data_IF_525484118527
#
_entry.id   IF_525484118527
#
_cell.length_a   1.000
_cell.length_b   1.000
_cell.length_c   1.000
_cell.angle_alpha   90.00
_cell.angle_beta   90.00
_cell.angle_gamma   90.00
#
_symmetry.space_group_name_H-M   'P 1'
#
loop_
_entity.id
_entity.type
_entity.pdbx_description
1 polymer ?
#
# COMPACT_ATOMS: atom_id res chain seq x y z
N UNK A 1 3.47 8.29 31.85
CA UNK A 1 3.53 7.02 31.34
C UNK A 1 2.44 7.33 30.23
N UNK A 2 2.40 8.15 29.42
CA UNK A 2 0.77 8.19 28.77
C UNK A 2 0.74 6.66 27.99
N UNK A 3 -0.16 6.22 28.19
CA UNK A 3 -1.05 5.20 27.73
C UNK A 3 -1.13 4.56 26.32
N UNK A 4 0.10 5.18 25.38
CA UNK A 4 -0.31 4.98 23.72
C UNK A 4 -0.42 3.40 24.07
N UNK A 5 -1.85 2.72 23.27
CA UNK A 5 -2.21 1.71 22.97
C UNK A 5 -1.15 0.94 22.03
N UNK A 6 -0.56 -0.51 22.42
CA UNK A 6 0.36 -0.93 22.20
C UNK A 6 0.07 -1.20 20.29
N UNK A 7 -1.35 -1.12 20.10
CA UNK A 7 -1.95 -0.63 18.27
C UNK A 7 -1.48 0.17 17.68
N UNK A 8 -0.76 1.11 18.44
CA UNK A 8 -0.10 2.60 17.75
C UNK A 8 1.37 2.75 17.53
N UNK A 9 2.20 1.37 18.29
CA UNK A 9 3.47 1.75 18.69
C UNK A 9 4.34 0.92 17.33
N UNK A 10 3.15 -0.39 17.37
CA UNK A 10 3.58 -1.21 15.52
C UNK A 10 3.42 -1.30 14.51
N UNK A 11 2.24 -0.01 14.55
CA UNK A 11 1.49 0.24 13.02
C UNK A 11 1.68 2.08 12.67
N UNK A 12 2.27 1.74 11.30
CA UNK A 12 2.09 3.04 10.91
C UNK A 12 0.83 3.51 10.10
N UNK A 13 -0.07 4.19 10.14
CA UNK A 13 -0.97 4.85 9.42
C UNK A 13 -0.47 6.04 8.25
N UNK A 14 0.32 5.34 6.85
CA UNK A 14 0.79 6.26 6.05
C UNK A 14 -0.02 7.44 5.48
N UNK A 15 -1.60 7.04 5.70
CA UNK A 15 -2.49 8.30 5.57
C UNK A 15 -2.40 9.52 6.36
N UNK A 16 -1.99 9.34 7.43
CA UNK A 16 -1.45 10.63 8.04
C UNK A 16 -0.01 11.14 8.34
N UNK A 17 0.53 10.85 6.96
CA UNK A 17 1.81 11.10 6.72
C UNK A 17 1.40 12.18 5.73
N UNK A 18 1.91 13.44 5.52
CA UNK A 18 1.76 14.59 4.92
C UNK A 18 2.64 14.16 3.32
N UNK A 19 3.78 13.60 3.88
CA UNK A 19 5.22 13.55 2.68
C UNK A 19 5.26 12.21 2.61
N UNK A 20 5.40 12.45 1.35
CA UNK A 20 5.91 10.46 0.58
C UNK A 20 7.32 10.93 -0.60
N UNK A 21 7.98 10.13 -0.64
CA UNK A 21 8.34 8.62 0.28
C UNK A 21 8.39 9.51 1.62
N UNK A 22 8.36 8.18 2.72
CA UNK A 22 8.32 8.21 3.89
C UNK A 22 9.54 8.10 4.39
N UNK A 23 10.00 9.22 5.09
CA UNK A 23 11.71 9.14 5.65
C UNK A 23 11.80 8.06 6.92
N UNK A 24 11.98 6.76 6.60
CA UNK A 24 12.13 5.59 7.12
C UNK A 24 13.37 5.61 8.50
N UNK A 25 14.31 6.55 8.05
CA UNK A 25 15.21 6.52 9.12
C UNK A 25 14.73 7.46 10.35
N UNK A 26 13.67 8.33 9.95
CA UNK A 26 13.13 8.97 11.45
C UNK A 26 12.30 8.03 11.96
N UNK A 27 11.10 7.42 11.31
CA UNK A 27 10.34 6.09 11.25
C UNK A 27 11.05 5.70 12.52
N UNK A 28 12.16 5.41 12.12
CA UNK A 28 12.74 4.03 12.91
C UNK A 28 13.67 4.46 14.06
N UNK A 29 13.96 5.91 13.83
CA UNK A 29 15.75 6.54 14.66
C UNK A 29 16.87 5.41 14.35
N UNK A 30 17.23 5.73 13.00
CA UNK A 30 18.45 5.01 13.20
C UNK A 30 18.33 4.86 11.68
N UNK A 31 19.56 4.26 10.88
CA UNK A 31 19.71 4.45 9.60
C UNK A 31 20.29 2.35 8.87
N UNK A 32 19.31 1.47 9.67
CA UNK A 32 19.67 0.19 9.43
C UNK A 32 18.86 -0.08 8.52
N UNK A 33 19.18 -1.02 7.17
CA UNK A 33 18.64 -1.27 5.98
C UNK A 33 17.38 -2.01 6.23
N UNK A 34 16.75 -1.58 5.56
CA UNK A 34 15.00 -2.11 4.93
C UNK A 34 14.77 -3.49 4.62
N UNK A 35 14.14 -4.49 4.82
CA UNK A 35 13.74 -5.46 4.72
C UNK A 35 11.86 -5.11 4.88
N UNK A 36 11.76 -5.96 3.65
CA UNK A 36 10.07 -5.69 3.75
C UNK A 36 9.59 -7.26 3.38
N UNK A 37 8.38 -7.71 3.94
CA UNK A 37 7.69 -8.56 3.90
C UNK A 37 6.47 -8.11 3.55
N UNK A 38 5.91 -8.50 2.20
CA UNK A 38 4.37 -8.44 1.62
C UNK A 38 3.97 -9.73 1.54
N UNK A 39 2.75 -9.67 2.43
CA UNK A 39 1.38 -10.99 2.69
C UNK A 39 2.34 -11.23 3.91
N UNK A 40 2.62 -10.64 5.26
CA UNK A 40 3.09 -11.36 6.28
C UNK A 40 2.37 -11.84 7.08
N UNK A 41 0.75 -12.04 6.73
CA UNK A 41 -0.48 -12.58 7.02
C UNK A 41 -0.50 -13.07 8.82
N UNK A 42 0.00 -14.31 9.08
CA UNK A 42 -0.08 -14.32 10.92
C UNK A 42 1.53 -13.35 11.44
N UNK A 43 2.19 -13.23 10.38
CA UNK A 43 3.32 -12.35 10.95
C UNK A 43 4.26 -13.18 11.70
N UNK A 44 4.59 -14.91 11.87
CA UNK A 44 5.42 -15.76 12.21
C UNK A 44 6.87 -15.13 11.50
N UNK A 45 6.77 -14.98 10.65
CA UNK A 45 8.08 -15.39 9.77
C UNK A 45 8.62 -13.88 10.00
N UNK A 46 7.73 -12.67 9.67
CA UNK A 46 8.66 -11.15 9.94
C UNK A 46 9.03 -11.30 10.92
N UNK A 47 8.06 -11.98 12.11
CA UNK A 47 9.02 -11.29 13.71
C UNK A 47 9.87 -12.36 14.11
N UNK A 48 9.61 -13.33 13.72
CA UNK A 48 11.27 -14.46 13.61
C UNK A 48 12.32 -13.51 13.06
N UNK A 49 12.35 -13.04 12.05
CA UNK A 49 13.65 -12.37 11.40
C UNK A 49 13.89 -11.11 11.70
N UNK A 50 13.04 -10.43 12.44
CA UNK A 50 13.38 -9.46 12.83
C UNK A 50 14.46 -9.73 14.96
N UNK A 51 13.77 -10.42 15.63
CA UNK A 51 14.32 -11.47 16.63
C UNK A 51 15.74 -12.03 16.51
N UNK A 52 15.75 -12.60 15.08
CA UNK A 52 17.23 -13.20 14.67
C UNK A 52 18.03 -12.08 14.61
N UNK A 53 17.85 -10.58 13.98
CA UNK A 53 18.60 -9.81 13.63
C UNK A 53 18.47 -7.99 13.98
N UNK A 54 18.76 -7.22 14.56
CA UNK A 54 18.55 -6.02 15.00
C UNK A 54 19.26 -5.28 14.00
N UNK A 55 20.32 -5.80 13.21
CA UNK A 55 20.86 -4.44 12.37
C UNK A 55 19.75 -4.30 11.25
N UNK A 56 18.59 -5.03 11.11
CA UNK A 56 18.22 -4.65 9.96
C UNK A 56 16.29 -3.53 10.78
N UNK A 57 16.01 -2.92 9.94
CA UNK A 57 14.67 -2.79 9.88
C UNK A 57 13.51 -3.16 9.23
N UNK A 58 12.53 -3.89 9.75
CA UNK A 58 11.31 -4.76 9.25
C UNK A 58 9.95 -4.26 9.02
N UNK A 59 9.49 -3.91 7.69
CA UNK A 59 8.38 -3.67 7.10
C UNK A 59 7.48 -4.75 6.61
N UNK A 60 5.80 -5.09 7.72
CA UNK A 60 5.49 -6.13 7.28
C UNK A 60 4.18 -5.19 6.30
N UNK A 61 3.81 -5.69 5.15
CA UNK A 61 3.00 -5.00 4.60
C UNK A 61 1.92 -5.40 4.15
N UNK A 62 0.45 -5.26 4.48
CA UNK A 62 -0.62 -6.55 4.49
C UNK A 62 -2.07 -5.88 4.58
N UNK A 63 -3.18 -6.72 3.70
CA UNK A 63 -4.27 -6.38 3.57
C UNK A 63 -5.68 -6.80 4.77
N UNK A 64 -4.89 -7.31 5.06
CA UNK A 64 -6.27 -7.94 6.37
C UNK A 64 -5.42 -7.62 7.73
N UNK A 65 -6.79 -6.76 8.11
CA UNK A 65 -6.95 -6.32 9.31
C UNK A 65 -6.83 -7.13 10.55
N UNK A 66 -7.42 -8.41 10.11
CA UNK A 66 -7.25 -9.53 11.36
C UNK A 66 -5.47 -9.93 11.83
N UNK A 67 -4.81 -9.92 10.39
CA UNK A 67 -3.28 -10.20 9.98
C UNK A 67 -2.65 -9.36 10.94
N UNK A 68 -3.07 -7.78 11.02
CA UNK A 68 -2.37 -6.97 11.29
C UNK A 68 -2.78 -6.89 13.16
N UNK A 69 -3.48 -7.04 13.57
CA UNK A 69 -4.44 -7.46 15.06
C UNK A 69 -3.29 -8.41 15.35
N UNK A 70 -2.88 -9.83 14.76
CA UNK A 70 -2.27 -10.98 15.78
C UNK A 70 -1.00 -10.35 15.31
N UNK A 71 -0.75 -9.78 14.55
CA UNK A 71 1.28 -9.59 14.65
C UNK A 71 1.64 -8.16 15.60
N UNK A 72 0.72 -7.31 15.76
CA UNK A 72 0.85 -6.37 16.72
C UNK A 72 0.76 -6.85 18.05
N UNK A 73 -0.21 -8.08 18.27
CA UNK A 73 0.14 -8.67 19.71
C UNK A 73 1.69 -9.46 20.14
N UNK A 74 2.12 -10.04 18.80
CA UNK A 74 3.09 -10.51 19.35
C UNK A 74 4.57 -9.87 19.13
N UNK A 75 4.04 -8.66 18.24
CA UNK A 75 5.22 -7.41 18.66
C UNK A 75 5.44 -6.96 20.09
N UNK A 76 4.08 -6.69 20.84
CA UNK A 76 4.12 -6.03 22.09
C UNK A 76 4.56 -7.38 22.68
N UNK A 77 4.49 -8.59 22.76
CA UNK A 77 4.97 -9.66 23.63
C UNK A 77 6.24 -10.14 23.50
N UNK A 78 6.92 -9.41 22.29
CA UNK A 78 8.54 -9.80 21.97
C UNK A 78 9.32 -8.51 22.44
N UNK A 79 8.84 -7.24 22.54
CA UNK A 79 9.49 -6.12 22.77
C UNK A 79 10.04 -5.34 21.42
N UNK A 80 9.73 -6.00 19.98
CA UNK A 80 10.67 -5.72 19.23
C UNK A 80 10.03 -4.31 18.83
N UNK A 81 11.24 -3.36 18.49
CA UNK A 81 11.05 -1.91 18.47
C UNK A 81 11.76 -1.78 16.45
N UNK A 82 12.44 -3.18 16.34
CA UNK A 82 12.92 -3.10 14.77
C UNK A 82 11.91 -3.33 13.43
N UNK A 83 10.39 -3.63 13.88
CA UNK A 83 9.30 -3.85 13.29
C UNK A 83 8.19 -2.19 13.34
N UNK A 84 7.64 -2.16 11.72
CA UNK A 84 6.45 -1.65 11.56
C UNK A 84 5.72 -2.36 10.50
N UNK A 85 4.28 -2.18 11.20
CA UNK A 85 3.52 -2.91 9.93
C UNK A 85 2.82 -1.17 8.78
N UNK A 86 2.21 -2.14 7.75
CA UNK A 86 1.27 -1.13 7.16
C UNK A 86 0.35 -1.94 6.96
N UNK A 87 -0.93 -1.49 6.88
CA UNK A 87 -2.20 -1.95 6.47
C UNK A 87 -3.00 -0.60 5.14
N UNK A 88 -2.02 -1.89 4.00
CA UNK A 88 -1.96 -1.48 2.41
C UNK A 88 -1.83 -2.25 1.43
N UNK A 89 -2.77 -2.11 0.45
CA UNK A 89 -2.21 -3.18 -0.90
C UNK A 89 -0.35 -2.52 -1.15
N UNK A 90 0.18 -3.69 -1.61
CA UNK A 90 1.71 -3.69 -1.54
C UNK A 90 2.01 -3.16 -3.06
N UNK A 91 1.19 -3.13 -3.94
CA UNK A 91 2.01 -3.02 -5.76
C UNK A 91 1.85 -0.90 -4.85
N UNK A 92 0.69 -0.31 -4.04
CA UNK A 92 0.42 0.62 -3.98
C UNK A 92 1.77 1.18 -3.10
N UNK A 93 1.40 0.57 -1.72
CA UNK A 93 2.89 0.97 -0.81
C UNK A 93 4.47 0.82 -1.20
N UNK A 94 4.43 -0.43 -1.95
CA UNK A 94 6.03 -0.32 -2.66
C UNK A 94 6.73 1.19 -2.86
N UNK A 95 5.18 1.55 -4.22
CA UNK A 95 5.53 2.63 -4.72
C UNK A 95 5.38 4.16 -4.49
N UNK A 96 4.58 4.29 -3.00
CA UNK A 96 4.69 5.48 -3.34
C UNK A 96 5.37 5.79 -1.48
N UNK A 97 5.60 4.70 -0.45
CA UNK A 97 5.81 4.66 0.57
C UNK A 97 7.50 4.92 1.16
N UNK A 98 8.50 4.09 0.02
CA UNK A 98 9.38 3.92 -0.08
C UNK A 98 11.00 4.75 -1.20
N UNK A 99 11.78 5.59 -0.86
CA UNK A 99 12.09 6.54 -1.75
C UNK A 99 12.88 5.33 -2.33
N UNK A 100 13.68 5.65 -3.58
CA UNK A 100 14.51 4.73 -4.57
C UNK A 100 15.72 4.55 -3.70
N UNK A 101 16.29 3.29 -4.32
CA UNK A 101 17.38 2.96 -3.29
C UNK A 101 17.19 2.73 -1.85
N UNK A 102 16.52 2.43 -1.71
CA UNK A 102 16.15 2.24 0.17
C UNK A 102 15.81 1.28 0.44
N UNK A 103 15.26 0.15 -0.11
CA UNK A 103 15.34 -1.16 0.23
C UNK A 103 15.93 -2.63 0.17
N UNK A 104 16.80 -2.95 1.10
CA UNK A 104 17.70 -3.95 1.39
C UNK A 104 17.23 -5.29 0.09
N UNK A 105 15.92 -5.52 0.88
CA UNK A 105 15.58 -7.14 0.79
C UNK A 105 13.73 -6.80 1.11
N UNK A 106 13.37 -7.30 -0.69
CA UNK A 106 11.76 -8.05 -0.46
C UNK A 106 11.65 -9.42 -0.27
N UNK A 107 10.53 -9.62 0.29
CA UNK A 107 10.57 -10.86 0.58
C UNK A 107 9.12 -11.50 0.51
N UNK A 108 8.66 -12.12 -0.13
CA UNK A 108 7.34 -12.65 -0.74
C UNK A 108 7.13 -14.27 -0.44
N UNK A 109 6.55 -14.72 0.39
CA UNK A 109 6.50 -16.09 1.26
C UNK A 109 4.62 -16.67 0.79
N UNK A 110 4.81 -17.20 -0.38
CA UNK A 110 3.30 -17.86 -0.86
C UNK A 110 2.20 -17.30 -0.90
N UNK A 111 2.62 -15.86 -2.32
CA UNK A 111 1.54 -15.36 -2.67
C UNK A 111 0.68 -16.01 -3.38
N UNK A 112 -0.90 -15.68 -3.38
CA UNK A 112 -2.05 -16.59 -4.08
C UNK A 112 -1.44 -16.15 -5.66
N UNK A 113 -0.81 -17.18 -6.54
CA UNK A 113 -1.30 -17.68 -7.96
C UNK A 113 -1.70 -17.17 -8.67
N UNK A 114 -3.37 -17.05 -8.40
CA UNK A 114 -4.59 -17.07 -9.23
C UNK A 114 -4.33 -17.72 -11.18
N UNK A 115 -4.62 -19.06 -10.68
CA UNK A 115 -4.59 -19.65 -11.87
C UNK A 115 -5.13 -19.33 -12.88
N UNK A 116 -6.53 -19.18 -12.97
CA UNK A 116 -6.62 -19.03 -13.85
C UNK A 116 -6.71 -17.38 -14.92
N UNK A 117 -6.55 -17.46 -16.13
CA UNK A 117 -5.62 -16.06 -16.79
C UNK A 117 -6.71 -15.23 -16.84
N UNK A 118 -8.05 -14.93 -16.01
CA UNK A 118 -9.01 -14.17 -15.88
C UNK A 118 -8.38 -13.35 -15.03
N UNK A 119 -7.98 -14.33 -13.84
CA UNK A 119 -7.69 -13.20 -12.30
C UNK A 119 -5.99 -12.95 -12.78
N UNK A 120 -5.40 -13.18 -13.88
CA UNK A 120 -3.94 -12.64 -13.96
C UNK A 120 -3.45 -11.30 -13.41
N UNK A 121 -4.50 -10.23 -13.43
CA UNK A 121 -4.41 -8.68 -13.23
C UNK A 121 -4.12 -8.94 -11.23
N UNK A 122 -4.83 -9.64 -10.93
CA UNK A 122 -4.74 -10.01 -9.19
C UNK A 122 -3.27 -10.48 -8.79
N UNK A 123 -2.34 -11.18 -9.77
CA UNK A 123 -0.79 -11.64 -9.26
C UNK A 123 -0.42 -10.36 -8.52
N UNK A 124 0.39 -10.55 -7.94
CA UNK A 124 1.06 -9.64 -7.16
C UNK A 124 2.57 -9.02 -8.09
N UNK A 125 3.14 -9.85 -8.74
CA UNK A 125 4.12 -10.01 -9.85
C UNK A 125 3.38 -9.66 -11.21
N UNK A 126 3.45 -8.45 -11.50
CA UNK A 126 3.07 -7.97 -13.02
C UNK A 126 4.30 -7.59 -13.07
N UNK A 127 4.24 -6.82 -14.74
CA UNK A 127 5.65 -6.08 -15.15
C UNK A 127 5.62 -4.09 -14.46
N UNK A 128 4.34 -3.66 -14.49
CA UNK A 128 4.44 -2.43 -13.15
C UNK A 128 5.33 -2.40 -11.85
N UNK A 129 4.70 -3.63 -11.34
CA UNK A 129 5.15 -3.68 -10.08
C UNK A 129 6.72 -4.29 -9.72
N UNK A 130 7.42 -5.32 -10.97
CA UNK A 130 8.91 -5.23 -10.84
C UNK A 130 9.57 -3.73 -11.17
N UNK A 131 8.91 -3.29 -12.49
CA UNK A 131 9.51 -1.81 -12.40
C UNK A 131 9.71 -1.22 -11.29
N UNK A 132 8.82 -1.06 -10.74
CA UNK A 132 8.43 -0.35 -9.07
C UNK A 132 9.86 -1.39 -8.18
N UNK A 133 9.83 -2.31 -8.30
CA UNK A 133 10.79 -3.10 -7.46
C UNK A 133 12.42 -2.76 -7.89
N UNK A 134 12.60 -2.01 -8.95
CA UNK A 134 13.61 -2.00 -10.09
C UNK A 134 14.12 -0.70 -9.17
N UNK A 135 12.90 0.32 -9.28
CA UNK A 135 13.72 1.47 -8.40
C UNK A 135 13.74 1.77 -7.38
N UNK A 136 12.73 0.80 -6.09
CA UNK A 136 13.10 0.78 -4.76
C UNK A 136 14.03 0.32 -4.19
N UNK A 137 14.68 -0.73 -4.67
CA UNK A 137 15.72 -1.84 -4.02
C UNK A 137 16.93 -1.08 -4.09
N UNK A 138 17.31 -1.49 -3.06
CA UNK A 138 19.57 -0.89 -3.18
C UNK A 138 19.90 -1.25 -4.26
N UNK A 139 20.90 -0.69 -4.50
CA UNK A 139 22.17 -1.04 -5.97
C UNK A 139 22.76 -1.75 -5.07
N UNK A 140 23.19 -1.84 -3.98
CA UNK A 140 24.00 -3.05 -4.11
C UNK A 140 23.14 -4.06 -2.84
N UNK A 141 23.43 -5.37 -2.90
CA UNK A 141 22.69 -6.24 -2.74
C UNK A 141 21.38 -6.12 -2.55
N UNK A 142 20.29 -5.16 -3.25
CA UNK A 142 18.92 -5.52 -3.58
C UNK A 142 18.54 -6.21 -3.86
N UNK A 143 17.37 -7.25 -3.38
CA UNK A 143 17.33 -8.14 -4.28
C UNK A 143 15.28 -8.94 -3.84
N UNK A 144 14.83 -9.53 -4.50
CA UNK A 144 13.44 -9.94 -4.47
C UNK A 144 13.84 -11.60 -3.86
N UNK A 145 12.84 -12.02 -2.65
CA UNK A 145 13.01 -13.22 -2.37
C UNK A 145 11.39 -13.52 -2.53
N UNK A 146 10.87 -14.49 -3.33
CA UNK A 146 10.28 -14.96 -3.80
C UNK A 146 9.78 -16.35 -3.01
N UNK A 147 8.95 -17.19 -2.32
CA UNK A 147 8.82 -18.72 -1.93
C UNK A 147 7.58 -19.06 -2.25
N UNK A 148 7.80 -20.02 -2.70
CA UNK A 148 5.73 -20.45 -3.38
C UNK A 148 5.98 -22.13 -3.34
N UNK A 149 4.56 -22.16 -3.28
CA UNK A 149 4.25 -23.96 -3.55
C UNK A 149 3.86 -24.55 -4.58
N UNK A 150 4.13 -23.48 -5.81
CA UNK A 150 3.88 -23.24 -7.05
C UNK A 150 4.37 -23.04 -8.08
N UNK A 151 5.14 -23.73 -8.71
CA UNK A 151 6.47 -24.09 -9.47
C UNK A 151 5.83 -23.14 -10.85
N UNK A 152 4.69 -23.27 -11.91
CA UNK A 152 4.52 -22.79 -12.42
C UNK A 152 4.44 -21.02 -12.47
N UNK A 153 4.13 -20.99 -11.11
CA UNK A 153 3.86 -19.50 -11.12
C UNK A 153 5.37 -18.68 -10.39
N UNK A 154 6.12 -19.59 -10.17
CA UNK A 154 7.98 -18.93 -9.98
C UNK A 154 8.23 -18.67 -11.09
N UNK A 155 8.10 -20.00 -11.92
CA UNK A 155 8.43 -19.64 -13.57
C UNK A 155 8.11 -18.42 -14.24
N UNK A 156 6.40 -18.34 -14.27
CA UNK A 156 5.91 -16.99 -14.79
C UNK A 156 6.56 -15.72 -14.20
N UNK A 157 7.40 -15.62 -12.86
CA UNK A 157 7.37 -14.41 -12.46
C UNK A 157 9.31 -14.39 -12.58
N UNK A 158 9.86 -15.54 -12.88
CA UNK A 158 11.10 -15.43 -13.23
C UNK A 158 11.16 -14.99 -14.75
N UNK A 159 10.32 -15.40 -15.57
CA UNK A 159 10.20 -15.11 -16.65
C UNK A 159 10.13 -13.29 -17.05
N UNK A 160 8.87 -12.42 -16.24
CA UNK A 160 8.89 -11.13 -16.10
C UNK A 160 9.98 -10.60 -15.70
N UNK A 161 10.69 -10.80 -14.40
CA UNK A 161 11.84 -10.36 -14.04
C UNK A 161 13.23 -10.10 -14.98
N UNK A 162 13.16 -11.17 -15.89
CA UNK A 162 14.25 -11.19 -16.82
C UNK A 162 13.86 -10.25 -17.97
N UNK A 163 12.31 -9.99 -18.65
CA UNK A 163 12.11 -9.27 -19.53
C UNK A 163 11.96 -8.02 -18.85
N UNK A 164 12.09 -7.38 -17.57
CA UNK A 164 12.31 -6.20 -16.88
C UNK A 164 13.70 -5.76 -17.60
N UNK A 165 14.50 -6.44 -17.22
CA UNK A 165 16.16 -6.80 -17.74
C UNK A 165 16.83 -5.61 -16.62
N UNK A 166 16.15 -5.14 -15.80
CA UNK A 166 17.15 -5.11 -14.31
C UNK A 166 17.23 -5.55 -13.41
N UNK A 167 17.24 -7.22 -13.39
CA UNK A 167 17.42 -8.04 -12.65
C UNK A 167 18.23 -9.11 -13.01
N UNK A 168 19.35 -9.60 -12.47
CA UNK A 168 19.74 -10.55 -12.60
C UNK A 168 19.14 -12.13 -11.79
N UNK A 169 18.77 -12.89 -11.84
CA UNK A 169 17.81 -14.11 -11.50
C UNK A 169 18.33 -15.51 -11.55
N UNK A 170 18.47 -15.75 -10.55
CA UNK A 170 19.14 -17.23 -10.24
C UNK A 170 17.76 -18.02 -10.21
N UNK A 171 18.39 -19.32 -10.91
CA UNK A 171 17.28 -20.77 -11.27
C UNK A 171 16.87 -21.27 -10.10
N UNK A 172 15.46 -21.49 -10.24
CA UNK A 172 14.56 -21.91 -9.30
C UNK A 172 14.92 -23.45 -8.74
N UNK A 173 14.87 -23.02 -7.17
CA UNK A 173 15.82 -24.34 -6.50
C UNK A 173 14.62 -24.81 -5.82
N UNK A 174 14.22 -25.88 -5.57
CA UNK A 174 13.13 -26.56 -4.47
C UNK A 174 14.08 -26.35 -2.99
N UNK A 175 13.61 -26.20 -2.04
CA UNK A 175 14.29 -26.18 -0.81
C UNK A 175 13.20 -26.91 -0.07
N UNK A 176 13.86 -27.77 0.93
CA UNK A 176 13.40 -28.23 1.87
C UNK A 176 12.96 -27.59 3.11
N UNK A 177 13.20 -26.44 3.65
CA UNK A 177 13.14 -25.68 4.74
C UNK A 177 13.78 -23.86 4.21
N UNK A 178 12.39 -23.44 5.12
CA UNK A 178 13.10 -21.96 4.81
C UNK A 178 13.77 -21.52 6.37
N UNK A 179 14.10 -20.17 6.34
CA UNK A 179 15.15 -19.90 7.47
C UNK A 179 14.15 -19.73 8.55
N UNK A 180 13.06 -19.52 8.63
CA UNK A 180 12.20 -19.27 9.63
C UNK A 180 10.88 -20.12 9.27
N UNK A 181 9.57 -20.27 10.05
CA UNK A 181 8.57 -21.06 9.64
C UNK A 181 7.24 -20.06 9.55
N UNK A 182 6.78 -20.06 8.65
CA UNK A 182 5.49 -19.12 8.13
C UNK A 182 4.31 -20.28 8.61
N UNK A 183 3.29 -19.92 8.80
CA UNK A 183 1.99 -20.57 9.21
C UNK A 183 1.61 -21.68 8.49
N UNK A 184 1.93 -21.17 7.06
CA UNK A 184 1.24 -22.34 5.81
C UNK A 184 2.52 -23.09 6.08
N UNK A 185 3.83 -22.82 6.05
CA UNK A 185 4.64 -24.48 6.40
C UNK A 185 4.64 -25.50 7.44
N UNK A 186 4.10 -24.83 8.48
CA UNK A 186 3.57 -26.34 9.64
C UNK A 186 2.79 -27.31 8.87
N UNK A 187 1.62 -26.40 8.54
CA UNK A 187 0.68 -27.71 7.34
C UNK A 187 0.85 -28.17 6.27
N UNK A 188 1.71 -27.40 5.60
CA UNK A 188 2.51 -28.59 4.61
C UNK A 188 3.40 -28.98 4.15
N UNK A 189 4.29 -29.04 5.71
CA UNK A 189 5.38 -30.36 6.17
C UNK A 189 4.59 -31.45 6.54
N UNK A 190 3.21 -31.62 6.81
CA UNK A 190 2.51 -32.79 7.09
C UNK A 190 1.67 -33.08 5.69
N UNK A 191 1.62 -31.99 4.66
CA UNK A 191 1.72 -32.57 3.33
C UNK A 191 2.43 -33.00 2.35
N UNK A 192 3.67 -32.57 2.80
CA UNK A 192 4.90 -33.17 1.77
C UNK A 192 5.07 -32.32 0.14
N UNK A 193 4.23 -31.06 0.60
CA UNK A 193 4.27 -30.03 -0.55
C UNK A 193 5.53 -29.40 -0.43
N UNK A 194 6.04 -29.65 -2.31
CA UNK A 194 7.89 -28.86 -2.25
C UNK A 194 7.42 -27.24 -2.53
N UNK A 195 8.32 -26.91 -2.25
CA UNK A 195 8.58 -25.22 -2.17
C UNK A 195 9.48 -24.72 -2.84
N UNK A 196 9.28 -23.68 -4.22
CA UNK A 196 10.37 -23.24 -4.59
C UNK A 196 10.99 -22.23 -4.45
N UNK A 197 12.06 -21.82 -4.42
CA UNK A 197 12.64 -20.44 -4.17
C UNK A 197 12.87 -19.84 -5.51
N UNK A 198 12.65 -18.71 -5.76
CA UNK A 198 13.13 -17.39 -6.96
C UNK A 198 13.82 -16.32 -6.20
N UNK A 199 15.04 -16.28 -6.40
CA UNK A 199 16.04 -15.08 -6.11
C UNK A 199 16.05 -13.78 -7.38
N UNK A 200 15.79 -12.78 -6.80
CA UNK A 200 15.97 -11.62 -8.29
C UNK A 200 17.00 -10.88 -7.59
N UNK A 201 18.27 -10.49 -7.79
CA UNK A 201 19.09 -9.47 -7.71
C UNK A 201 19.09 -8.13 -8.53
N UNK A 202 19.24 -6.94 -8.18
CA UNK A 202 19.30 -5.69 -8.92
C UNK A 202 20.20 -5.13 -9.56
N UNK A 203 20.50 -5.19 -10.79
CA UNK A 203 21.43 -4.77 -11.50
C UNK A 203 21.58 -3.29 -12.08
N UNK A 204 20.52 -2.76 -12.52
CA UNK A 204 19.84 -1.26 -12.91
C UNK A 204 18.52 -0.83 -12.03
N UNK A 205 18.00 0.34 -12.26
CA UNK A 205 17.08 0.68 -11.98
C UNK A 205 16.30 1.53 -13.01
N UNK A 206 14.71 1.27 -13.32
CA UNK A 206 14.16 1.84 -14.04
C UNK A 206 13.17 3.44 -13.23
N UNK A 207 12.92 4.21 -14.07
CA UNK A 207 12.18 5.68 -13.37
C UNK A 207 10.95 5.27 -13.32
N UNK A 208 10.12 5.47 -11.94
CA UNK A 208 8.49 5.15 -12.25
C UNK A 208 8.12 6.53 -11.69
N UNK A 209 7.02 6.82 -11.61
CA UNK A 209 5.97 7.75 -11.66
C UNK A 209 4.83 7.33 -10.57
N UNK A 210 5.09 8.57 -9.88
CA UNK A 210 4.98 7.98 -8.51
C UNK A 210 3.29 9.17 -7.93
N UNK A 211 2.52 8.78 -7.54
CA UNK A 211 0.84 9.59 -7.65
C UNK A 211 1.35 10.70 -6.16
N UNK A 212 2.04 10.50 -5.11
CA UNK A 212 2.03 11.13 -4.39
C UNK A 212 2.99 11.65 -3.91
N UNK A 213 4.41 12.07 -4.71
CA UNK A 213 5.45 12.82 -4.92
C UNK A 213 5.36 14.32 -5.92
N UNK A 214 5.57 15.41 -5.10
CA UNK A 214 5.07 16.38 -4.83
C UNK A 214 3.44 16.79 -4.73
N UNK A 215 3.97 18.27 -4.22
CA UNK A 215 2.35 18.88 -4.02
C UNK A 215 1.37 18.52 -2.69
N UNK A 216 1.54 19.27 -1.53
CA UNK A 216 1.13 18.70 -0.35
C UNK A 216 -0.42 19.10 -0.24
N UNK A 217 -0.41 20.13 -0.77
CA UNK A 217 -2.15 20.84 -0.62
C UNK A 217 -3.59 20.50 -1.47
N UNK A 218 -4.30 20.11 -0.67
CA UNK A 218 -5.11 19.25 -1.07
C UNK A 218 -5.94 21.16 -1.65
N UNK A 219 -6.40 20.96 -2.72
CA UNK A 219 -7.30 21.77 -3.28
C UNK A 219 -8.57 22.25 -2.39
N UNK A 220 -8.54 22.57 -1.21
CA UNK A 220 -10.00 23.12 -0.61
C UNK A 220 -10.33 24.50 -1.40
N UNK A 221 -12.03 23.88 -1.88
CA UNK A 221 -12.20 25.09 -2.90
C UNK A 221 -13.59 26.21 -1.85
N UNK A 222 -13.54 27.02 -2.33
CA UNK A 222 -14.17 28.39 -1.74
C UNK A 222 -15.15 28.77 -2.41
N UNK A 223 -16.56 28.07 -2.59
CA UNK A 223 -17.55 28.86 -3.66
C UNK A 223 -18.49 29.78 -2.26
N UNK A 224 -19.53 30.84 -3.20
CA UNK A 224 -20.16 31.89 -2.73
C UNK A 224 -21.64 31.56 -2.56
N UNK A 225 -21.99 30.00 -3.39
CA UNK A 225 -23.19 29.78 -3.20
C UNK A 225 -22.95 27.93 -3.21
N UNK A 226 -24.25 27.57 -3.21
CA UNK A 226 -24.15 26.20 -3.25
C UNK A 226 -25.72 26.02 -3.99
N UNK A 227 -25.87 25.15 -5.15
CA UNK A 227 -27.05 24.55 -5.77
C UNK A 227 -27.78 23.37 -5.33
N UNK A 228 -28.45 23.24 -4.57
CA UNK A 228 -29.12 21.69 -3.59
C UNK A 228 -29.43 20.43 -4.61
N UNK A 229 -30.15 21.49 -5.44
CA UNK A 229 -30.79 20.27 -6.83
C UNK A 229 -29.22 19.47 -7.30
N UNK A 230 -28.60 20.45 -7.90
CA UNK A 230 -27.26 20.23 -8.60
C UNK A 230 -26.74 18.96 -7.51
N UNK A 231 -26.10 19.44 -5.92
CA UNK A 231 -25.31 18.41 -5.13
C UNK A 231 -26.41 16.78 -5.04
N UNK A 232 -27.59 17.09 -4.94
CA UNK A 232 -27.86 15.39 -4.74
C UNK A 232 -28.48 14.55 -6.19
N UNK A 233 -28.61 15.80 -7.23
CA UNK A 233 -28.22 15.19 -8.80
C UNK A 233 -26.71 14.30 -8.97
N UNK A 234 -26.09 14.83 -8.10
CA UNK A 234 -24.61 14.39 -8.28
C UNK A 234 -24.21 12.90 -7.91
N UNK A 235 -25.04 12.14 -7.08
CA UNK A 235 -25.48 10.72 -6.55
C UNK A 235 -25.18 9.83 -8.15
N UNK A 236 -24.25 9.16 -8.17
CA UNK A 236 -24.07 8.15 -9.41
C UNK A 236 -23.23 9.08 -9.98
N UNK A 237 -23.00 10.44 -10.37
CA UNK A 237 -22.05 11.18 -11.47
C UNK A 237 -20.90 9.81 -10.99
N UNK A 238 -20.39 9.96 -12.37
CA UNK A 238 -18.91 9.01 -12.93
C UNK A 238 -18.29 9.93 -14.12
N UNK A 239 -17.09 10.25 -13.55
CA UNK A 239 -15.62 10.89 -14.38
C UNK A 239 -14.86 10.08 -15.00
N UNK A 240 -14.30 9.77 -15.71
CA UNK A 240 -13.48 9.04 -16.31
C UNK A 240 -12.30 9.27 -17.31
N UNK A 241 -11.04 9.85 -16.57
CA UNK A 241 -10.21 10.54 -17.69
C UNK A 241 -8.71 9.96 -18.27
N UNK A 242 -8.22 9.45 -18.78
CA UNK A 242 -6.96 8.06 -18.76
C UNK A 242 -7.04 7.64 -17.89
N UNK A 243 -5.86 7.22 -16.65
CA UNK A 243 -6.14 6.50 -15.75
C UNK A 243 -6.43 7.09 -14.60
N UNK A 244 -7.93 7.51 -14.52
CA UNK A 244 -8.34 8.49 -13.26
C UNK A 244 -9.54 7.71 -13.44
N UNK A 245 -10.41 7.35 -12.33
CA UNK A 245 -12.08 7.47 -12.21
C UNK A 245 -12.01 7.74 -11.26
N UNK A 246 -13.46 8.53 -11.22
CA UNK A 246 -13.97 9.02 -9.95
C UNK A 246 -15.42 8.43 -10.05
N UNK A 247 -15.64 8.94 -8.99
CA UNK A 247 -17.45 8.47 -8.81
C UNK A 247 -18.11 8.68 -7.62
N UNK A 248 -19.16 9.77 -7.55
CA UNK A 248 -19.48 10.08 -6.16
C UNK A 248 -20.94 8.87 -5.99
N UNK A 249 -21.02 7.87 -4.84
CA UNK A 249 -21.65 7.26 -4.67
C UNK A 249 -23.16 7.32 -3.68
N UNK A 250 -22.75 8.02 -2.74
CA UNK A 250 -23.81 8.77 -2.00
C UNK A 250 -23.67 10.06 -1.54
N UNK A 251 -24.74 10.93 -1.19
CA UNK A 251 -24.33 12.15 -0.30
C UNK A 251 -25.29 11.84 1.00
N UNK A 252 -24.43 12.69 2.03
CA UNK A 252 -25.49 12.54 3.60
C UNK A 252 -25.89 14.02 3.89
N UNK A 253 -26.35 14.37 4.81
CA UNK A 253 -26.76 15.48 4.71
C UNK A 253 -26.47 15.66 6.34
N UNK A 254 -26.56 16.65 7.56
CA UNK A 254 -26.46 16.89 8.42
C UNK A 254 -28.17 17.70 8.72
N UNK A 255 -28.62 17.03 10.27
CA UNK A 255 -30.22 17.45 10.20
C UNK A 255 -30.54 18.90 9.96
N UNK A 256 -29.56 19.64 10.71
CA UNK A 256 -29.10 21.48 10.24
C UNK A 256 -29.26 21.98 8.97
N UNK A 257 -28.83 20.88 8.18
CA UNK A 257 -28.50 21.62 6.68
C UNK A 257 -27.22 22.33 7.04
N UNK A 258 -26.49 22.53 7.34
CA UNK A 258 -25.45 23.45 7.64
C UNK A 258 -23.87 22.73 7.12
N UNK A 259 -23.94 20.92 6.89
CA UNK A 259 -22.83 20.21 6.40
C UNK A 259 -23.28 18.95 5.68
N UNK A 260 -22.67 18.70 4.33
CA UNK A 260 -23.13 17.39 3.07
C UNK A 260 -21.63 16.98 3.29
N UNK A 261 -22.09 15.47 3.33
CA UNK A 261 -20.67 14.35 3.08
C UNK A 261 -21.03 13.41 2.09
N UNK A 262 -19.97 13.89 0.72
CA UNK A 262 -20.30 13.37 -0.48
C UNK A 262 -19.27 12.41 -0.69
N UNK A 263 -19.98 11.17 -0.49
CA UNK A 263 -18.79 10.08 -0.44
C UNK A 263 -18.50 9.46 -1.91
N UNK A 264 -17.39 9.73 -2.13
CA UNK A 264 -16.55 9.75 -3.34
C UNK A 264 -15.68 7.93 -3.26
N UNK A 265 -15.38 7.31 -4.65
CA UNK A 265 -15.06 6.57 -4.80
C UNK A 265 -13.78 7.06 -5.67
N UNK A 266 -12.37 6.92 -5.96
CA UNK A 266 -11.67 6.74 -6.90
C UNK A 266 -10.49 6.04 -7.41
N UNK A 267 -10.20 5.90 -7.97
CA UNK A 267 -9.47 5.04 -9.02
C UNK A 267 -8.38 6.24 -9.29
N UNK A 268 -6.58 5.62 -9.23
CA UNK A 268 -5.17 5.84 -9.67
C UNK A 268 -4.74 4.91 -10.15
N UNK A 269 -4.79 5.10 -11.23
CA UNK A 269 -3.82 3.77 -11.56
C UNK A 269 -4.03 2.12 -11.20
N UNK A 270 -5.04 2.15 -11.00
CA UNK A 270 -6.02 0.67 -10.56
C UNK A 270 -5.52 0.52 -9.13
N UNK A 271 -4.97 1.76 -8.43
CA UNK A 271 -5.30 2.18 -6.62
C UNK A 271 -7.23 2.64 -6.47
N UNK A 272 -7.74 2.04 -5.45
CA UNK A 272 -8.73 2.61 -5.24
C UNK A 272 -8.99 2.48 -4.01
N UNK A 273 -9.71 4.28 -3.72
CA UNK A 273 -9.61 4.90 -2.33
C UNK A 273 -11.14 5.01 -2.20
N UNK A 274 -12.15 4.95 -1.08
CA UNK A 274 -13.40 5.41 -0.72
C UNK A 274 -13.23 6.06 0.46
N UNK A 275 -13.34 7.75 -0.12
CA UNK A 275 -13.43 8.74 1.01
C UNK A 275 -14.75 9.61 1.34
N UNK A 276 -14.73 10.70 2.28
CA UNK A 276 -15.82 11.84 1.80
C UNK A 276 -15.38 12.97 1.86
N UNK A 277 -15.80 13.66 1.17
CA UNK A 277 -15.44 15.58 0.48
C UNK A 277 -16.21 16.36 1.40
N UNK A 278 -16.43 16.68 2.31
CA UNK A 278 -17.40 18.16 3.15
C UNK A 278 -17.51 19.09 2.25
N UNK A 279 -18.96 19.33 1.88
CA UNK A 279 -19.28 20.40 2.12
C UNK A 279 -20.30 20.98 3.32
N UNK A 280 -19.20 21.86 3.63
CA UNK A 280 -19.80 23.03 4.61
C UNK A 280 -20.08 24.27 4.81
N UNK A 281 -20.71 24.91 5.96
CA UNK A 281 -21.65 26.30 5.27
C UNK A 281 -20.66 27.09 6.28
N UNK A 282 -19.70 28.35 5.84
CA UNK A 282 -18.85 29.09 6.43
C UNK A 282 -19.61 30.30 6.97
N UNK A 283 -18.83 31.25 7.70
CA UNK A 283 -19.33 32.77 7.76
C UNK A 283 -19.60 33.50 6.28
N UNK A 284 -18.80 33.22 5.54
CA UNK A 284 -18.84 33.52 4.11
C UNK A 284 -18.78 32.54 3.15
N UNK A 285 -20.12 32.03 2.30
CA UNK A 285 -20.31 31.30 1.21
C UNK A 285 -20.07 29.25 2.10
N UNK A 286 -18.97 29.11 1.26
CA UNK A 286 -19.17 27.25 1.62
C UNK A 286 -17.83 26.90 1.12
N UNK A 287 -17.36 26.01 2.19
CA UNK A 287 -16.37 25.13 2.01
C UNK A 287 -16.12 23.83 1.43
N UNK A 288 -15.23 23.59 0.35
CA UNK A 288 -15.23 21.91 -0.27
C UNK A 288 -14.19 21.32 0.42
N UNK A 289 -13.55 20.40 0.67
CA UNK A 289 -12.60 19.73 1.30
C UNK A 289 -12.68 18.62 1.32
N UNK A 290 -11.73 17.75 1.46
CA UNK A 290 -11.49 16.40 1.41
C UNK A 290 -12.08 16.53 3.27
N UNK A 291 -12.79 15.30 3.60
CA UNK A 291 -13.06 14.98 4.96
C UNK A 291 -12.12 14.57 5.94
N UNK A 292 -11.72 15.27 7.03
CA UNK A 292 -10.20 15.46 7.68
C UNK A 292 -10.85 13.72 8.28
N UNK A 293 -11.47 13.51 8.75
CA UNK A 293 -11.43 12.10 9.58
C UNK A 293 -11.46 10.83 8.50
N UNK A 294 -12.19 10.67 7.12
CA UNK A 294 -11.98 10.13 6.04
C UNK A 294 -10.49 9.88 5.22
N UNK A 295 -9.50 9.59 6.50
CA UNK A 295 -8.24 9.92 5.59
C UNK A 295 -8.41 9.16 4.32
N UNK A 296 -7.79 9.43 3.22
CA UNK A 296 -7.56 9.10 1.91
C UNK A 296 -6.04 9.50 1.46
N UNK A 297 -5.30 8.72 0.52
CA UNK A 297 -4.18 8.99 0.10
C UNK A 297 -4.64 10.58 -0.75
N UNK A 298 -3.86 11.56 -0.68
CA UNK A 298 -4.33 12.96 -2.10
C UNK A 298 -3.96 12.57 -3.07
N UNK A 299 -4.06 11.27 -3.73
CA UNK A 299 -3.87 11.45 -5.26
C UNK A 299 -4.84 12.18 -6.27
N UNK A 300 -3.91 12.03 -7.35
CA UNK A 300 -4.76 13.20 -8.44
C UNK A 300 -5.99 12.93 -8.46
N UNK A 301 -6.40 11.54 -8.41
CA UNK A 301 -8.19 11.81 -8.58
C UNK A 301 -8.71 12.07 -7.12
N UNK A 302 -8.22 12.27 -5.98
CA UNK A 302 -8.52 13.16 -4.95
C UNK A 302 -8.85 14.15 -5.20
N UNK A 303 -7.32 14.67 -5.61
CA UNK A 303 -7.24 16.42 -5.59
C UNK A 303 -8.59 16.54 -6.91
N UNK A 304 -8.87 15.88 -7.83
CA UNK A 304 -9.63 15.99 -9.00
C UNK A 304 -11.22 16.95 -8.85
N UNK A 305 -11.40 15.50 -7.55
CA UNK A 305 -13.02 14.82 -6.93
C UNK A 305 -13.25 16.28 -6.29
N UNK A 306 -12.41 16.52 -5.47
CA UNK A 306 -12.97 18.30 -4.96
C UNK A 306 -13.47 19.44 -5.51
N UNK A 307 -12.81 19.45 -6.55
CA UNK A 307 -12.37 20.34 -7.38
C UNK A 307 -13.60 20.28 -8.68
N UNK A 308 -14.01 18.51 -9.07
CA UNK A 308 -15.44 18.62 -9.86
C UNK A 308 -16.63 18.93 -9.05
N UNK A 309 -16.65 18.32 -7.34
CA UNK A 309 -17.89 18.69 -6.92
C UNK A 309 -17.91 20.02 -6.74
N UNK A 310 -16.96 21.12 -6.25
CA UNK A 310 -16.86 22.85 -6.11
C UNK A 310 -17.57 23.00 -7.44
N UNK A 311 -17.08 22.82 -9.20
CA UNK A 311 -17.81 23.07 -9.85
C UNK A 311 -18.84 23.09 -9.77
N UNK A 312 -19.45 21.82 -10.36
CA UNK A 312 -20.96 21.52 -10.47
C UNK A 312 -21.95 21.80 -9.62
N UNK A 313 -21.48 22.20 -8.02
CA UNK A 313 -22.71 22.68 -7.20
C UNK A 313 -22.32 24.36 -7.30
N UNK A 314 -21.43 24.72 -7.54
CA UNK A 314 -21.22 26.71 -7.59
C UNK A 314 -22.31 27.33 -8.60
N UNK A 315 -22.71 26.67 -9.96
CA UNK A 315 -23.57 26.90 -10.47
C UNK A 315 -24.71 27.57 -10.11
#
# INVERSE_FOLDING_TARGET
MSSYSYLQMYQINPKDIKRYPLEWNKIFGNSNKLIVEIGFGGGEFLVSLAKENNNYNYIGIETSLTSCHKIKKKLFQNNLNNIQIILEDAKFAIRELFSDNSINKVIVNFPCPWPKSKHAKNRLFDEKFIDTLSSVLEEVDGKVILTTDVFWYASDVKEKFLNNGCFEVKNISEVNQLPFKTRYEKKWENEGRKKYLLIAQKRCKKTIKRLLEGDFDLPHQKIKKVDFDKLQSLVGFKKSCKNKTIVIKDIYTKLDGSEYLVKVFSEDEGYIQSYFVNVSKMKEGWLIKLDDIAKAYRTPAVKEAVNIIAKEIEN
#
